data_IF_841955365526
#
_entry.id   IF_841955365526
#
_cell.length_a   1.000
_cell.length_b   1.000
_cell.length_c   1.000
_cell.angle_alpha   90.00
_cell.angle_beta   90.00
_cell.angle_gamma   90.00
#
_symmetry.space_group_name_H-M   'P 1'
#
loop_
_entity.id
_entity.type
_entity.pdbx_description
1 polymer ?
#
# COMPACT_ATOMS: atom_id res chain seq x y z
N UNK A 1 6.79 36.08 18.36
CA UNK A 1 6.57 35.34 17.14
C UNK A 1 4.55 35.70 17.64
N UNK A 2 4.15 36.56 17.48
CA UNK A 2 2.54 36.59 18.29
C UNK A 2 1.28 36.32 17.10
N UNK A 3 0.53 35.71 17.32
CA UNK A 3 -0.86 35.03 16.36
C UNK A 3 -0.70 35.88 15.07
N UNK A 4 -1.06 35.94 14.11
CA UNK A 4 -1.76 36.35 13.11
C UNK A 4 -2.65 36.17 13.19
N UNK A 5 -3.47 36.38 13.04
CA UNK A 5 -4.78 36.84 13.40
C UNK A 5 -5.91 35.13 12.44
N UNK A 6 -6.51 34.37 13.23
CA UNK A 6 -6.61 33.35 12.33
C UNK A 6 -7.61 33.24 11.18
N UNK A 7 -8.30 34.47 11.03
CA UNK A 7 -8.56 34.85 9.50
C UNK A 7 -7.88 35.03 8.37
N UNK A 8 -6.74 35.27 8.46
CA UNK A 8 -5.54 35.01 7.69
C UNK A 8 -4.94 34.22 6.97
N UNK A 9 -5.05 32.72 8.01
CA UNK A 9 -4.58 31.66 8.36
C UNK A 9 -5.75 31.11 7.45
N UNK A 10 -7.00 31.11 7.40
CA UNK A 10 -8.26 30.54 6.88
C UNK A 10 -7.97 30.50 5.05
N UNK A 11 -7.70 32.06 4.91
CA UNK A 11 -7.66 32.62 3.40
C UNK A 11 -6.84 32.09 2.92
N UNK A 12 -5.57 32.19 3.40
CA UNK A 12 -3.87 31.63 2.85
C UNK A 12 -4.44 30.33 2.90
N UNK A 13 -4.74 28.94 3.43
CA UNK A 13 -5.02 27.48 3.36
C UNK A 13 -6.06 27.57 1.98
N UNK A 14 -7.77 28.25 2.18
CA UNK A 14 -8.41 28.24 1.02
C UNK A 14 -7.82 28.59 -0.31
N UNK A 15 -6.94 29.59 -0.48
CA UNK A 15 -5.89 29.81 -1.61
C UNK A 15 -5.37 28.71 -2.09
N UNK A 16 -4.63 28.25 -1.45
CA UNK A 16 -3.60 27.04 -1.65
C UNK A 16 -4.94 25.96 -2.34
N UNK A 17 -5.66 25.34 -1.56
CA UNK A 17 -6.71 23.85 -2.10
C UNK A 17 -7.49 24.42 -3.31
N UNK A 18 -7.58 26.12 -3.72
CA UNK A 18 -7.81 26.21 -4.63
C UNK A 18 -6.85 25.74 -6.11
N UNK A 19 -5.75 26.27 -5.40
CA UNK A 19 -4.71 26.23 -6.58
C UNK A 19 -4.47 24.59 -7.00
N UNK A 20 -4.32 24.12 -5.93
CA UNK A 20 -4.55 22.71 -5.72
C UNK A 20 -5.39 21.74 -6.55
N UNK A 21 -6.25 22.63 -6.42
CA UNK A 21 -7.89 21.95 -7.39
C UNK A 21 -6.98 22.42 -9.24
N UNK A 22 -6.79 23.23 -8.85
CA UNK A 22 -6.63 24.01 -10.77
C UNK A 22 -5.31 22.94 -11.46
N UNK A 23 -4.04 22.86 -10.15
CA UNK A 23 -3.05 21.99 -10.82
C UNK A 23 -3.59 20.48 -11.44
N UNK A 24 -4.97 20.42 -10.76
CA UNK A 24 -5.19 19.08 -11.00
C UNK A 24 -5.26 17.97 -9.94
N UNK A 25 -5.91 16.66 -10.10
CA UNK A 25 -5.83 15.53 -9.43
C UNK A 25 -4.46 14.88 -8.82
N UNK A 26 -4.18 14.80 -7.43
CA UNK A 26 -3.16 14.56 -7.23
C UNK A 26 -3.21 13.19 -7.95
N UNK A 27 -2.18 12.07 -8.17
CA UNK A 27 -2.20 10.65 -8.61
C UNK A 27 -2.54 10.20 -7.04
N UNK A 28 -3.48 8.51 -7.87
CA UNK A 28 -3.63 7.75 -6.94
C UNK A 28 -2.58 7.33 -6.22
N UNK A 29 -2.91 7.32 -5.12
CA UNK A 29 -2.23 6.35 -4.00
C UNK A 29 -3.00 5.00 -3.93
N UNK A 30 -2.02 4.25 -3.48
CA UNK A 30 -2.82 2.57 -3.21
C UNK A 30 -2.97 3.19 -2.07
N UNK A 31 -4.12 2.18 -1.49
CA UNK A 31 -4.94 2.06 -0.14
C UNK A 31 -3.79 2.05 1.09
N UNK A 32 -2.85 0.71 0.94
CA UNK A 32 -1.46 0.59 2.13
C UNK A 32 -0.83 1.35 2.23
N UNK A 33 -1.12 2.81 1.43
CA UNK A 33 0.28 3.89 1.57
C UNK A 33 -0.75 4.64 2.92
N UNK A 34 -1.98 4.71 2.93
CA UNK A 34 -2.60 5.25 4.46
C UNK A 34 -2.05 5.34 5.71
N UNK A 35 -2.33 6.13 6.48
CA UNK A 35 -1.95 6.08 7.78
C UNK A 35 -2.55 4.98 8.96
N UNK A 36 -4.30 4.93 8.08
CA UNK A 36 -5.20 3.89 8.70
C UNK A 36 -5.58 2.60 7.87
N UNK A 37 -4.39 2.19 7.98
CA UNK A 37 -3.96 0.66 6.76
C UNK A 37 -3.63 -0.16 7.82
N UNK A 38 -3.54 -1.58 7.78
CA UNK A 38 -3.36 -2.67 8.73
C UNK A 38 -3.37 -3.94 7.79
N UNK A 39 -1.95 -4.59 7.29
CA UNK A 39 -1.94 -5.62 6.52
C UNK A 39 -3.15 -6.74 7.12
N UNK A 40 -2.47 -7.19 7.69
CA UNK A 40 -2.83 -8.45 8.96
C UNK A 40 -4.47 -8.47 9.26
N UNK A 41 -4.87 -6.79 9.86
CA UNK A 41 -6.08 -6.66 10.23
C UNK A 41 -6.97 -6.74 9.28
N UNK A 42 -6.93 -6.46 7.77
CA UNK A 42 -7.54 -6.16 6.32
C UNK A 42 -7.55 -7.25 6.15
N UNK A 43 -6.62 -8.30 6.25
CA UNK A 43 -6.40 -10.26 5.26
C UNK A 43 -8.03 -10.64 6.92
N UNK A 44 -7.50 -10.73 8.10
CA UNK A 44 -8.74 -11.24 9.08
C UNK A 44 -10.04 -11.16 8.72
N UNK A 45 -10.19 -9.22 8.46
CA UNK A 45 -11.60 -8.89 8.63
C UNK A 45 -11.82 -9.68 6.85
N UNK A 46 -11.21 -9.68 5.45
CA UNK A 46 -11.77 -10.42 4.67
C UNK A 46 -12.03 -11.84 4.67
N UNK A 47 -11.38 -12.54 5.67
CA UNK A 47 -11.63 -14.04 5.89
C UNK A 47 -13.06 -14.29 6.33
N UNK A 48 -13.16 -13.21 7.63
CA UNK A 48 -14.62 -13.12 8.37
C UNK A 48 -15.99 -12.85 7.28
N UNK A 49 -15.45 -11.47 6.69
CA UNK A 49 -16.64 -11.26 5.38
C UNK A 49 -16.84 -12.48 4.33
N UNK A 50 -16.26 -13.25 4.15
CA UNK A 50 -16.55 -14.44 3.16
C UNK A 50 -17.45 -15.73 4.40
N UNK A 51 -17.63 -15.74 5.58
CA UNK A 51 -17.53 -16.79 6.34
C UNK A 51 -17.09 -18.17 6.16
N UNK A 52 -15.75 -18.10 5.62
CA UNK A 52 -15.12 -19.09 5.52
C UNK A 52 -14.20 -19.45 6.38
N UNK A 53 -13.26 -20.37 6.35
CA UNK A 53 -12.16 -20.19 7.64
C UNK A 53 -11.18 -20.78 6.87
N UNK A 54 -10.54 -19.34 6.07
CA UNK A 54 -9.76 -19.98 5.25
C UNK A 54 -7.99 -19.86 5.91
N UNK A 55 -7.19 -20.58 5.34
CA UNK A 55 -5.45 -20.43 5.66
C UNK A 55 -5.30 -19.20 5.15
N UNK A 56 -4.69 -17.91 6.76
CA UNK A 56 -4.36 -16.94 6.17
C UNK A 56 -2.64 -16.94 5.61
N UNK A 57 -1.74 -17.59 5.48
CA UNK A 57 -0.49 -17.74 4.73
C UNK A 57 -1.24 -18.13 3.44
N UNK A 58 -1.86 -18.77 3.25
CA UNK A 58 -2.25 -19.37 1.81
C UNK A 58 -2.91 -17.99 0.79
N UNK A 59 -3.97 -17.68 1.57
CA UNK A 59 -4.35 -15.96 1.39
C UNK A 59 -3.51 -15.20 1.47
N UNK A 60 -2.50 -14.75 2.00
CA UNK A 60 -1.16 -13.84 1.74
C UNK A 60 -0.44 -14.48 0.59
N UNK A 61 -0.57 -15.12 0.30
CA UNK A 61 0.65 -15.72 -0.98
C UNK A 61 -0.78 -15.62 -2.22
N UNK A 62 -2.42 -16.59 -2.16
CA UNK A 62 -2.93 -16.13 -3.47
C UNK A 62 -2.71 -14.59 -4.01
N UNK A 63 -2.90 -13.44 -2.90
CA UNK A 63 -2.60 -12.29 -2.78
C UNK A 63 -1.64 -11.49 -3.51
N UNK A 64 -0.41 -12.43 -3.33
CA UNK A 64 0.87 -11.77 -3.64
C UNK A 64 1.00 -12.03 -5.35
N UNK A 65 1.49 -11.13 -6.05
CA UNK A 65 1.61 -11.38 -7.60
C UNK A 65 3.13 -11.23 -8.07
N UNK A 66 3.76 -11.48 -8.88
CA UNK A 66 5.25 -12.06 -9.42
C UNK A 66 5.84 -10.72 -9.28
N UNK A 67 4.66 -9.51 -10.35
CA UNK A 67 5.06 -8.15 -10.48
C UNK A 67 5.72 -7.20 -9.47
N UNK A 68 4.80 -7.96 -7.93
CA UNK A 68 5.61 -7.05 -6.87
C UNK A 68 6.86 -7.53 -6.06
N UNK A 69 6.82 -8.34 -6.16
CA UNK A 69 8.00 -9.60 -5.89
C UNK A 69 9.49 -8.92 -6.61
N UNK A 70 8.96 -9.01 -8.06
CA UNK A 70 10.15 -7.84 -9.01
C UNK A 70 10.27 -6.83 -8.47
N UNK A 71 9.31 -6.12 -8.54
CA UNK A 71 9.68 -4.53 -7.52
C UNK A 71 10.52 -4.34 -6.45
N UNK A 72 9.84 -5.33 -5.30
CA UNK A 72 10.94 -5.58 -3.78
C UNK A 72 12.06 -6.02 -4.29
N UNK A 73 12.82 -6.55 -4.71
CA UNK A 73 13.76 -6.76 -5.56
C UNK A 73 14.36 -5.69 -5.69
N UNK A 74 14.23 -5.34 -6.63
CA UNK A 74 14.87 -4.19 -7.98
C UNK A 74 15.19 -3.19 -6.78
N UNK A 75 14.26 -2.54 -5.70
CA UNK A 75 14.30 -1.49 -4.46
C UNK A 75 15.30 -2.00 -3.60
N UNK A 76 15.94 -3.61 -3.18
CA UNK A 76 16.10 -3.60 -2.33
C UNK A 76 17.63 -4.22 -2.97
N UNK A 77 17.58 -4.38 -4.16
CA UNK A 77 19.18 -4.23 -4.94
C UNK A 77 19.67 -2.41 -5.29
N UNK A 78 18.87 -1.63 -5.34
CA UNK A 78 19.23 0.01 -5.74
C UNK A 78 19.60 0.69 -4.22
N UNK A 79 19.03 -0.22 -3.06
CA UNK A 79 19.02 -0.07 -1.66
C UNK A 79 20.91 -0.53 -1.20
N UNK A 80 21.15 -1.32 -1.81
CA UNK A 80 22.26 -1.88 -1.78
C UNK A 80 22.07 -3.11 -0.81
N UNK A 81 21.23 -3.89 -0.84
CA UNK A 81 21.20 -4.90 0.10
C UNK A 81 21.42 -5.77 -0.83
N UNK A 82 21.83 -7.21 -0.30
CA UNK A 82 21.80 -8.19 -0.96
C UNK A 82 20.96 -8.83 -1.33
N UNK A 83 21.22 -9.00 -3.28
CA UNK A 83 19.86 -9.15 -3.97
C UNK A 83 19.94 -11.12 -3.37
N UNK A 84 18.77 -10.56 -2.31
CA UNK A 84 18.31 -11.67 -2.18
C UNK A 84 17.26 -12.76 -3.11
N UNK A 85 17.71 -13.81 -3.92
CA UNK A 85 16.58 -14.33 -4.77
C UNK A 85 15.41 -14.84 -4.24
N UNK A 86 13.93 -14.54 -4.87
CA UNK A 86 12.60 -14.87 -4.23
C UNK A 86 12.79 -16.02 -3.30
N UNK A 87 13.92 -16.85 -3.69
CA UNK A 87 14.14 -17.37 -2.53
C UNK A 87 14.08 -17.33 -0.73
N UNK A 88 14.70 -16.49 -0.74
CA UNK A 88 15.12 -15.91 0.78
C UNK A 88 13.85 -14.92 1.40
N UNK A 89 12.69 -14.56 0.49
CA UNK A 89 11.31 -14.10 1.09
C UNK A 89 10.70 -14.63 1.35
N UNK A 90 10.14 -14.45 2.63
CA UNK A 90 9.15 -15.89 3.27
C UNK A 90 8.06 -15.76 2.61
N UNK A 91 7.65 -15.00 1.39
CA UNK A 91 6.34 -15.30 0.79
C UNK A 91 6.73 -15.46 -0.54
N UNK A 92 5.67 -16.60 -1.30
CA UNK A 92 5.65 -16.82 -2.56
C UNK A 92 4.80 -16.53 -3.56
N UNK A 93 4.79 -16.06 -4.71
CA UNK A 93 3.78 -15.43 -5.68
C UNK A 93 2.67 -16.21 -5.91
N UNK A 94 1.32 -15.93 -6.30
CA UNK A 94 0.91 -16.76 -6.73
C UNK A 94 0.28 -17.62 -8.26
N UNK A 95 1.12 -17.41 -8.67
CA UNK A 95 1.01 -18.00 -10.28
C UNK A 95 0.51 -19.73 -10.35
N UNK A 96 1.09 -20.73 -9.44
CA UNK A 96 0.68 -21.75 -8.83
C UNK A 96 -1.06 -22.04 -8.52
N UNK A 97 -1.63 -20.81 -7.33
CA UNK A 97 -2.64 -21.08 -7.15
C UNK A 97 -3.34 -20.61 -8.33
N UNK A 98 -3.28 -19.61 -8.85
CA UNK A 98 -3.63 -19.22 -10.07
C UNK A 98 -4.16 -20.07 -11.18
N UNK A 99 -3.52 -21.18 -11.38
CA UNK A 99 -3.25 -22.06 -11.98
C UNK A 99 -4.45 -22.84 -11.77
N UNK A 100 -4.69 -23.39 -10.53
CA UNK A 100 -5.70 -24.38 -9.58
C UNK A 100 -6.94 -24.06 -9.39
N UNK A 101 -6.75 -22.88 -9.62
CA UNK A 101 -8.09 -22.06 -9.01
C UNK A 101 -9.35 -22.18 -10.90
#
# INVERSE_FOLDING_TARGET
FGPLKDRWRYLYKSDLYKRRIEAGPEPERFRSSLINWNYDAELYACTHRFGEKMNIESLRNAMTDASFLNQIIKQRTEAGLAATDQTTLSFTHNEELAKRG
#
